data_IF_202115229498
#
_entry.id   IF_202115229498
#
_cell.length_a   1.000
_cell.length_b   1.000
_cell.length_c   1.000
_cell.angle_alpha   90.00
_cell.angle_beta   90.00
_cell.angle_gamma   90.00
#
_symmetry.space_group_name_H-M   'P 1'
#
loop_
_entity.id
_entity.type
_entity.pdbx_description
1 polymer ?
#
# COMPACT_ATOMS: atom_id res chain seq x y z
N UNK A 1 -86.30 61.09 6.39
CA UNK A 1 -85.88 60.51 7.44
C UNK A 1 -85.49 59.34 6.95
N UNK A 2 -85.21 57.82 8.05
CA UNK A 2 -84.52 56.85 7.60
C UNK A 2 -85.04 55.56 7.45
N UNK A 3 -84.86 54.48 7.18
CA UNK A 3 -83.73 53.65 8.90
C UNK A 3 -83.78 52.58 7.71
N UNK A 4 -82.14 51.48 7.77
CA UNK A 4 -80.96 52.34 7.83
C UNK A 4 -79.56 51.43 6.85
N UNK A 5 -79.07 50.88 8.06
CA UNK A 5 -78.06 50.27 7.12
C UNK A 5 -77.94 48.79 7.58
N UNK A 6 -76.75 48.05 7.28
CA UNK A 6 -76.46 46.51 7.84
C UNK A 6 -77.08 45.06 6.99
N UNK A 7 -76.63 44.78 6.25
CA UNK A 7 -75.62 43.40 5.51
C UNK A 7 -74.17 43.91 5.29
N UNK A 8 -73.67 42.50 6.17
CA UNK A 8 -71.70 42.32 5.89
C UNK A 8 -71.87 41.52 4.83
N UNK A 9 -70.48 41.36 4.13
CA UNK A 9 -70.09 40.65 3.63
C UNK A 9 -70.13 40.47 2.14
N UNK A 10 -69.47 41.03 0.94
CA UNK A 10 -68.83 40.13 0.18
C UNK A 10 -67.31 40.67 -0.57
N UNK A 11 -67.00 40.16 -0.94
CA UNK A 11 -65.32 40.42 -1.37
C UNK A 11 -64.63 41.92 -1.89
N UNK A 12 -63.97 41.99 -0.96
CA UNK A 12 -63.03 42.93 -1.23
C UNK A 12 -61.54 41.92 -1.48
N UNK A 13 -60.67 42.06 -2.88
CA UNK A 13 -60.21 41.75 -3.47
C UNK A 13 -58.51 41.51 -2.48
N UNK A 14 -58.34 40.69 -1.92
CA UNK A 14 -56.93 41.06 -1.54
C UNK A 14 -55.96 40.31 -2.23
N UNK A 15 -55.51 41.01 -3.29
CA UNK A 15 -54.46 40.71 -4.18
C UNK A 15 -53.40 41.21 -3.38
N UNK A 16 -52.88 40.50 -2.64
CA UNK A 16 -51.28 40.68 -1.50
C UNK A 16 -50.03 39.26 -2.11
N UNK A 17 -49.87 39.39 -3.22
CA UNK A 17 -48.29 39.56 -3.39
C UNK A 17 -47.98 37.88 -3.14
N UNK A 18 -48.42 37.35 -4.02
CA UNK A 18 -47.84 36.25 -4.91
C UNK A 18 -46.66 35.96 -5.32
N UNK A 19 -46.12 37.06 -5.66
CA UNK A 19 -44.50 37.39 -5.93
C UNK A 19 -43.40 37.12 -5.50
N UNK A 20 -43.44 36.51 -4.48
CA UNK A 20 -42.40 36.45 -3.25
C UNK A 20 -42.13 34.62 -3.05
N UNK A 21 -43.34 33.88 -3.32
CA UNK A 21 -43.07 32.43 -3.58
C UNK A 21 -42.88 31.47 -4.49
N UNK A 22 -42.71 32.39 -5.11
CA UNK A 22 -42.04 31.39 -6.95
C UNK A 22 -40.85 31.62 -6.64
N UNK A 23 -40.35 33.07 -6.43
CA UNK A 23 -38.54 33.40 -6.58
C UNK A 23 -38.16 32.47 -6.14
N UNK A 24 -38.74 32.04 -4.56
CA UNK A 24 -37.83 31.43 -3.52
C UNK A 24 -37.28 29.71 -4.09
N UNK A 25 -38.99 29.64 -4.33
CA UNK A 25 -39.18 27.92 -4.80
C UNK A 25 -38.10 27.81 -5.96
N UNK A 26 -37.75 28.36 -6.97
CA UNK A 26 -36.95 28.69 -8.11
C UNK A 26 -35.47 28.62 -7.56
N UNK A 27 -34.93 29.85 -6.39
CA UNK A 27 -33.53 29.43 -5.99
C UNK A 27 -33.14 28.60 -5.02
N UNK A 28 -34.38 27.62 -3.96
CA UNK A 28 -34.20 26.43 -3.82
C UNK A 28 -33.98 25.72 -4.67
N UNK A 29 -34.75 25.24 -5.50
CA UNK A 29 -34.55 24.11 -6.67
C UNK A 29 -33.17 24.86 -7.30
N UNK A 30 -32.62 25.41 -8.03
CA UNK A 30 -31.13 25.90 -8.21
C UNK A 30 -29.98 25.47 -7.44
N UNK A 31 -30.46 25.58 -5.53
CA UNK A 31 -29.20 25.23 -4.76
C UNK A 31 -29.47 23.73 -4.69
N UNK A 32 -30.42 22.70 -4.37
CA UNK A 32 -30.18 21.49 -5.06
C UNK A 32 -30.10 21.03 -5.85
N UNK A 33 -29.95 21.09 -7.11
CA UNK A 33 -29.66 21.23 -8.47
C UNK A 33 -28.11 21.07 -8.43
N UNK A 34 -27.13 22.00 -7.74
CA UNK A 34 -25.72 22.57 -7.26
C UNK A 34 -25.50 21.25 -6.22
N UNK A 35 -26.07 21.00 -5.30
CA UNK A 35 -25.57 20.15 -4.38
C UNK A 35 -25.68 19.00 -5.18
N UNK A 36 -26.71 18.13 -5.68
CA UNK A 36 -26.59 17.00 -6.35
C UNK A 36 -25.50 17.05 -7.41
N UNK A 37 -24.72 17.95 -7.94
CA UNK A 37 -24.04 18.07 -8.99
C UNK A 37 -22.83 18.06 -8.15
N UNK A 38 -22.72 18.43 -6.98
CA UNK A 38 -21.05 18.40 -6.46
C UNK A 38 -21.32 16.74 -5.54
N UNK A 39 -22.04 16.62 -4.84
CA UNK A 39 -22.24 14.76 -4.62
C UNK A 39 -21.96 13.89 -5.68
N UNK A 40 -22.65 13.60 -7.17
CA UNK A 40 -22.00 13.26 -7.92
C UNK A 40 -20.98 13.05 -8.43
N UNK A 41 -20.23 14.64 -8.68
CA UNK A 41 -19.14 14.57 -8.81
C UNK A 41 -17.95 14.64 -7.53
N UNK A 42 -18.06 14.25 -6.54
CA UNK A 42 -17.31 13.57 -5.22
C UNK A 42 -17.68 12.40 -5.32
N UNK A 43 -18.99 11.45 -5.44
CA UNK A 43 -18.98 10.16 -5.99
C UNK A 43 -18.06 9.80 -6.78
N UNK A 44 -18.61 10.31 -8.43
CA UNK A 44 -17.28 9.97 -9.44
C UNK A 44 -15.99 10.20 -8.93
N UNK A 45 -15.81 10.97 -8.43
CA UNK A 45 -13.25 11.55 -7.97
C UNK A 45 -13.49 10.34 -6.94
N UNK A 46 -14.19 10.37 -5.90
CA UNK A 46 -14.12 8.60 -5.06
C UNK A 46 -13.72 7.05 -5.83
N UNK A 47 -14.95 7.01 -6.76
CA UNK A 47 -14.76 5.83 -7.40
C UNK A 47 -13.47 6.06 -8.43
N UNK A 48 -12.84 6.95 -8.61
CA UNK A 48 -11.78 7.18 -9.43
C UNK A 48 -10.49 7.00 -8.60
N UNK A 49 -10.43 7.50 -7.28
CA UNK A 49 -9.23 7.78 -6.60
C UNK A 49 -9.40 6.18 -5.84
N UNK A 50 -11.27 5.42 -5.60
CA UNK A 50 -10.45 4.19 -4.94
C UNK A 50 -9.50 2.77 -6.26
N UNK A 51 -8.88 3.61 -7.09
CA UNK A 51 -8.52 2.71 -8.05
C UNK A 51 -6.94 2.31 -7.49
N UNK A 52 -7.12 1.20 -6.85
CA UNK A 52 -5.68 0.71 -6.77
C UNK A 52 -4.77 0.34 -8.35
N UNK A 53 -3.84 0.77 -8.14
CA UNK A 53 -2.88 0.21 -9.34
C UNK A 53 -2.90 -1.08 -9.63
N UNK A 54 -2.92 -1.26 -11.27
CA UNK A 54 -2.65 -2.77 -11.71
C UNK A 54 -1.75 -3.41 -11.39
N UNK A 55 -0.73 -4.62 -11.43
CA UNK A 55 0.18 -5.34 -11.88
C UNK A 55 0.83 -4.57 -13.06
N UNK A 56 1.61 -3.59 -13.03
CA UNK A 56 2.79 -3.21 -14.34
C UNK A 56 3.34 -4.02 -14.99
N UNK A 57 3.52 -4.41 -16.13
CA UNK A 57 4.83 -5.39 -16.70
C UNK A 57 5.89 -4.73 -16.39
N UNK A 58 7.13 -5.75 -16.26
CA UNK A 58 8.14 -5.23 -15.28
C UNK A 58 8.92 -4.17 -16.18
N UNK A 59 9.47 -3.32 -15.74
CA UNK A 59 9.87 -1.53 -16.45
C UNK A 59 11.21 -2.07 -17.05
N UNK A 60 10.87 -1.50 -18.35
CA UNK A 60 12.17 -1.40 -19.33
C UNK A 60 12.38 -0.31 -19.21
N UNK A 61 13.62 -1.11 -18.32
CA UNK A 61 15.32 -0.37 -18.21
C UNK A 61 15.87 -0.65 -20.15
N UNK A 62 17.18 -0.05 -19.73
CA UNK A 62 18.02 0.00 -21.38
C UNK A 62 18.24 -1.75 -21.58
N UNK A 63 18.18 -1.95 -22.81
CA UNK A 63 18.34 -3.07 -23.63
C UNK A 63 18.78 -4.26 -22.63
N UNK A 64 19.68 -3.94 -22.03
CA UNK A 64 20.46 -4.91 -21.23
C UNK A 64 19.82 -5.82 -20.01
N UNK A 65 20.00 -6.90 -20.19
CA UNK A 65 20.42 -7.82 -18.86
C UNK A 65 21.20 -8.11 -18.52
N UNK A 66 22.52 -6.79 -18.91
CA UNK A 66 23.93 -7.16 -18.57
C UNK A 66 24.05 -6.34 -17.53
N UNK A 67 23.97 -5.49 -16.66
CA UNK A 67 23.95 -4.64 -15.34
C UNK A 67 22.99 -4.32 -14.68
N UNK A 68 23.61 -5.30 -13.97
CA UNK A 68 22.89 -5.80 -12.31
C UNK A 68 22.28 -5.00 -11.74
N UNK A 69 21.16 -4.77 -10.85
CA UNK A 69 20.44 -3.73 -10.47
C UNK A 69 19.81 -2.98 -10.92
N UNK A 70 19.95 -2.94 -12.32
CA UNK A 70 19.27 -1.98 -13.21
C UNK A 70 17.83 -1.98 -13.35
N UNK A 71 17.74 -3.30 -13.37
CA UNK A 71 15.95 -3.17 -13.17
C UNK A 71 15.05 -3.36 -12.12
N UNK A 72 15.94 -3.53 -10.62
CA UNK A 72 15.49 -3.60 -9.29
C UNK A 72 15.21 -1.98 -8.74
N UNK A 73 16.29 -1.30 -9.54
CA UNK A 73 16.45 0.46 -9.29
C UNK A 73 15.43 0.78 -9.56
N UNK A 74 15.22 0.66 -10.87
CA UNK A 74 13.63 1.07 -12.04
C UNK A 74 13.00 1.05 -11.17
N UNK A 75 12.81 -0.48 -11.01
CA UNK A 75 11.27 -0.92 -10.51
C UNK A 75 11.33 -0.04 -8.89
N UNK A 76 11.86 -0.13 -7.80
CA UNK A 76 11.98 1.03 -6.27
C UNK A 76 11.87 2.10 -7.29
N UNK A 77 12.27 3.23 -7.86
CA UNK A 77 11.43 4.46 -8.29
C UNK A 77 10.28 4.45 -9.06
N UNK A 78 9.49 3.46 -10.10
CA UNK A 78 8.09 3.22 -10.55
C UNK A 78 7.23 3.03 -9.03
N UNK A 79 7.53 2.02 -7.88
CA UNK A 79 6.94 1.96 -6.94
C UNK A 79 7.15 3.31 -6.36
N UNK A 80 7.62 4.47 -6.23
CA UNK A 80 7.71 5.30 -5.45
C UNK A 80 6.47 6.65 -6.91
N UNK A 81 7.35 6.22 -7.73
CA UNK A 81 6.01 7.29 -9.07
C UNK A 81 4.61 6.81 -9.09
N UNK A 82 4.01 5.80 -8.33
CA UNK A 82 2.95 4.56 -8.53
C UNK A 82 2.49 5.59 -6.96
N UNK A 83 2.71 5.53 -6.17
CA UNK A 83 2.37 6.20 -4.94
C UNK A 83 2.30 7.91 -5.16
N UNK A 84 2.98 8.72 -5.79
CA UNK A 84 2.97 9.83 -6.24
C UNK A 84 1.67 10.62 -6.82
N UNK A 85 1.66 9.59 -8.02
CA UNK A 85 1.47 9.67 -9.48
C UNK A 85 -0.12 9.07 -9.87
N UNK A 86 -0.41 8.14 -8.97
CA UNK A 86 -1.66 7.08 -9.03
C UNK A 86 -3.08 8.27 -9.26
N UNK A 87 -4.62 7.34 -9.36
CA UNK A 87 -5.39 8.26 -9.17
C UNK A 87 -5.66 8.94 -7.91
N UNK A 88 -5.66 10.18 -8.27
CA UNK A 88 -6.11 11.24 -6.17
C UNK A 88 -4.46 11.52 -6.41
N UNK A 89 -3.33 11.37 -6.62
CA UNK A 89 -2.08 11.75 -6.09
C UNK A 89 -1.77 10.95 -5.09
N UNK A 90 -1.11 11.29 -3.83
CA UNK A 90 -1.24 10.20 -2.70
C UNK A 90 -1.90 10.79 -1.47
N UNK A 91 -2.89 9.48 -1.15
CA UNK A 91 -3.52 10.26 -0.31
C UNK A 91 -3.71 9.73 0.97
N UNK A 92 -2.79 9.21 1.88
CA UNK A 92 -2.10 8.85 3.46
C UNK A 92 -2.74 10.06 3.98
N UNK A 93 -2.11 11.18 3.50
CA UNK A 93 -1.80 12.55 4.25
C UNK A 93 -2.94 13.85 3.94
N UNK A 94 -4.10 13.20 3.01
CA UNK A 94 -4.83 14.01 2.54
C UNK A 94 -6.11 14.62 3.15
N UNK A 95 -6.21 15.82 3.60
CA UNK A 95 -6.99 16.22 4.80
C UNK A 95 -8.75 16.57 4.04
N UNK A 96 -8.90 16.62 2.58
CA UNK A 96 -10.16 17.03 2.25
C UNK A 96 -10.57 16.09 1.72
N UNK A 97 -11.83 16.30 1.73
CA UNK A 97 -13.19 14.98 0.72
C UNK A 97 -12.31 15.36 -1.22
N UNK A 98 -12.33 14.07 -1.76
CA UNK A 98 -12.50 12.65 -1.09
C UNK A 98 -12.00 12.02 -0.27
N UNK A 99 -10.66 12.61 -0.05
CA UNK A 99 -9.52 11.18 0.27
C UNK A 99 -9.67 11.15 1.84
N UNK A 100 -10.24 11.79 2.89
CA UNK A 100 -10.46 11.77 4.13
C UNK A 100 -11.75 10.44 4.42
N UNK A 101 -12.25 9.57 3.19
CA UNK A 101 -12.89 8.86 3.51
C UNK A 101 -12.61 7.67 2.67
N UNK A 102 -11.65 7.74 2.31
CA UNK A 102 -11.27 6.67 1.03
C UNK A 102 -10.03 5.82 1.89
N UNK A 103 -10.14 5.33 2.91
CA UNK A 103 -9.58 4.80 4.23
C UNK A 103 -8.98 3.39 3.20
N UNK A 104 -9.80 2.74 2.35
CA UNK A 104 -8.86 1.43 1.61
C UNK A 104 -7.60 1.97 0.77
N UNK A 105 -7.57 3.09 -0.03
CA UNK A 105 -6.32 3.39 -0.74
C UNK A 105 -5.12 3.97 0.37
N UNK A 106 -5.33 4.72 1.47
CA UNK A 106 -3.93 4.88 2.72
C UNK A 106 -3.75 4.21 2.77
N UNK A 107 -4.76 2.55 3.50
CA UNK A 107 -3.85 1.64 3.83
C UNK A 107 -2.90 0.80 2.75
N UNK A 108 -3.84 0.57 1.03
CA UNK A 108 -2.87 -0.01 0.52
C UNK A 108 -1.75 1.08 0.52
N UNK A 109 -1.17 2.14 0.17
CA UNK A 109 -0.13 3.21 -0.10
C UNK A 109 0.94 3.10 1.72
N UNK A 110 0.50 2.83 2.23
CA UNK A 110 1.21 2.39 3.48
C UNK A 110 2.11 0.82 3.71
N UNK A 111 1.30 0.24 2.93
CA UNK A 111 1.56 -1.34 2.34
C UNK A 111 2.59 -1.48 1.36
N UNK A 112 2.50 -0.02 0.64
CA UNK A 112 3.56 -0.45 -0.73
C UNK A 112 4.60 0.70 0.53
N UNK A 113 4.77 1.67 1.01
CA UNK A 113 5.59 2.67 1.18
C UNK A 113 6.50 1.53 2.45
N UNK A 114 5.38 0.97 3.23
CA UNK A 114 6.77 0.25 4.19
C UNK A 114 7.60 -0.91 3.05
N UNK A 115 7.00 -1.12 2.04
CA UNK A 115 8.03 -2.06 1.19
C UNK A 115 9.12 -1.44 0.56
N UNK A 116 8.74 -0.04 0.03
CA UNK A 116 10.05 0.80 -0.49
C UNK A 116 10.71 1.35 0.26
N UNK A 117 11.09 1.55 1.74
CA UNK A 117 11.51 2.05 3.03
C UNK A 117 12.06 0.93 3.10
N UNK A 118 11.72 -0.52 3.32
CA UNK A 118 12.65 -1.74 3.18
C UNK A 118 13.65 -2.06 2.09
N UNK A 119 13.52 -1.64 1.06
CA UNK A 119 13.99 -1.94 -0.14
C UNK A 119 14.76 -0.58 -0.40
N UNK A 120 14.89 0.38 -0.01
CA UNK A 120 15.91 1.48 0.30
C UNK A 120 16.60 1.40 0.89
N UNK A 121 16.15 0.67 2.16
CA UNK A 121 17.28 0.28 3.12
C UNK A 121 18.41 -0.88 2.54
N UNK A 122 17.56 -1.82 2.38
CA UNK A 122 19.03 -2.86 1.65
C UNK A 122 19.72 -2.23 0.40
N UNK A 123 19.09 -1.53 -0.50
CA UNK A 123 20.09 -0.59 -1.58
C UNK A 123 21.39 0.04 -0.51
N UNK A 124 20.67 0.80 0.18
CA UNK A 124 21.93 1.62 0.94
C UNK A 124 23.12 0.44 1.47
N UNK A 125 22.25 -0.19 2.59
CA UNK A 125 23.01 -1.22 3.43
C UNK A 125 23.97 -2.04 3.08
N UNK A 126 23.05 -3.01 1.49
CA UNK A 126 23.63 -3.99 1.18
C UNK A 126 23.55 -4.21 -0.06
N UNK A 127 23.05 -3.93 -1.39
CA UNK A 127 23.14 -3.80 -2.60
C UNK A 127 24.04 -3.05 -3.15
N UNK A 128 24.07 -1.65 -2.25
CA UNK A 128 25.12 -1.02 -3.05
C UNK A 128 26.86 -1.02 -2.60
N UNK A 129 27.11 -1.79 -1.95
CA UNK A 129 28.32 -2.10 -0.91
C UNK A 129 28.32 -3.60 -1.23
N UNK A 130 29.83 -3.86 -1.33
CA UNK A 130 30.35 -4.57 -1.35
C UNK A 130 30.85 -5.32 -0.21
N UNK A 131 31.07 -4.65 1.03
CA UNK A 131 31.08 -5.43 2.23
C UNK A 131 30.48 -4.46 3.24
N UNK A 132 29.69 -4.81 4.38
CA UNK A 132 29.00 -4.16 4.96
C UNK A 132 29.73 -2.96 6.20
N UNK A 133 31.05 -3.15 5.72
CA UNK A 133 31.84 -1.30 6.82
C UNK A 133 32.27 -0.63 5.18
N UNK A 134 31.99 -1.07 4.08
CA UNK A 134 32.47 -0.24 2.73
C UNK A 134 31.63 1.30 2.69
N UNK A 135 31.85 1.87 2.01
CA UNK A 135 31.00 3.37 2.11
C UNK A 135 29.92 2.93 1.28
N UNK A 136 29.33 4.14 1.48
CA UNK A 136 28.01 4.03 1.17
C UNK A 136 27.62 4.82 -0.28
N UNK A 137 26.59 4.98 -1.25
CA UNK A 137 26.25 5.62 -2.17
C UNK A 137 26.01 6.89 -1.91
N UNK A 138 26.51 8.05 -2.25
CA UNK A 138 25.50 9.26 -1.44
C UNK A 138 24.09 9.41 -1.56
N UNK A 139 23.48 9.51 -2.76
CA UNK A 139 22.26 9.08 -3.12
C UNK A 139 21.46 8.35 -2.73
N UNK A 140 22.04 6.96 -2.69
CA UNK A 140 21.44 5.74 -1.59
C UNK A 140 21.23 6.49 0.07
N UNK A 141 22.06 7.32 0.67
CA UNK A 141 22.39 7.72 1.72
C UNK A 141 21.35 8.90 2.26
N UNK A 142 21.02 9.40 1.31
CA UNK A 142 20.15 10.37 1.30
C UNK A 142 18.15 9.87 1.00
N UNK A 143 18.19 9.01 -0.26
CA UNK A 143 16.82 8.41 -0.24
C UNK A 143 16.37 7.72 0.45
N UNK A 144 17.58 6.79 1.29
CA UNK A 144 16.39 6.45 2.23
C UNK A 144 15.65 6.88 3.24
N UNK A 145 16.09 7.80 4.49
CA UNK A 145 15.86 9.01 5.04
C UNK A 145 14.55 9.53 4.55
N UNK A 146 14.96 10.29 3.44
CA UNK A 146 13.89 10.72 3.00
C UNK A 146 12.26 9.87 2.21
N UNK A 147 12.57 8.69 1.97
CA UNK A 147 11.87 7.59 2.13
C UNK A 147 10.67 7.04 2.97
N UNK A 148 11.89 7.09 4.31
CA UNK A 148 11.28 6.63 6.04
C UNK A 148 10.65 8.37 6.37
N UNK A 149 10.59 9.40 5.40
CA UNK A 149 9.58 10.59 6.16
C UNK A 149 8.54 10.07 6.34
N UNK A 150 7.45 10.74 7.43
CA UNK A 150 6.52 10.30 7.79
C UNK A 150 5.68 10.29 6.69
N UNK A 151 4.42 9.33 7.22
CA UNK A 151 3.27 8.71 6.14
C UNK A 151 1.97 10.11 5.95
N UNK A 152 2.29 10.81 7.12
CA UNK A 152 0.76 11.41 7.23
C UNK A 152 1.18 12.86 7.44
N UNK A 153 2.17 13.49 7.23
CA UNK A 153 2.74 14.47 7.10
C UNK A 153 2.06 15.34 6.47
N UNK A 154 0.97 16.30 5.93
CA UNK A 154 0.38 17.30 4.64
C UNK A 154 1.16 18.44 4.59
N UNK A 155 1.50 19.25 5.60
CA UNK A 155 1.64 20.05 5.05
C UNK A 155 3.23 21.18 4.91
N UNK A 156 4.42 20.97 5.96
CA UNK A 156 5.53 21.12 6.02
C UNK A 156 6.44 20.72 6.89
N UNK A 157 7.49 19.29 6.52
CA UNK A 157 7.43 19.21 5.02
C UNK A 157 6.26 17.91 4.49
N UNK A 158 5.66 18.59 3.18
CA UNK A 158 4.65 17.64 2.93
C UNK A 158 5.50 16.12 2.40
N UNK A 159 4.76 15.23 2.45
CA UNK A 159 5.09 13.68 2.06
C UNK A 159 5.33 13.41 1.07
N UNK A 160 4.81 13.81 0.17
CA UNK A 160 5.04 13.73 -1.30
C UNK A 160 6.53 14.35 -1.98
N UNK A 161 6.70 15.90 -1.28
CA UNK A 161 7.62 16.72 -1.34
C UNK A 161 8.84 16.23 -0.74
N UNK A 162 8.70 14.82 0.16
CA UNK A 162 9.85 14.33 0.51
C UNK A 162 10.36 12.54 -0.23
N UNK A 163 8.80 12.24 -0.50
CA UNK A 163 9.21 11.07 -1.43
C UNK A 163 9.58 11.31 -2.58
N UNK A 164 9.34 12.43 -3.49
CA UNK A 164 9.72 13.18 -4.56
C UNK A 164 11.58 13.17 -4.98
N UNK A 165 11.99 14.25 -3.64
CA UNK A 165 13.15 13.73 -3.21
C UNK A 165 14.00 12.84 -3.43
N UNK A 166 13.33 12.15 -2.66
CA UNK A 166 13.60 10.45 -2.49
C UNK A 166 13.89 9.91 -3.56
N UNK A 167 13.06 9.93 -4.36
CA UNK A 167 12.79 9.52 -6.16
C UNK A 167 14.27 10.00 -6.73
N UNK A 168 14.06 11.17 -6.44
CA UNK A 168 15.24 12.18 -7.22
C UNK A 168 16.75 11.18 -6.93
N UNK A 169 17.06 10.99 -6.00
CA UNK A 169 18.17 10.59 -5.49
C UNK A 169 18.13 9.14 -5.76
N UNK A 170 17.17 8.07 -5.72
CA UNK A 170 16.82 6.90 -6.64
C UNK A 170 17.44 7.08 -8.43
N UNK A 171 16.48 8.26 -9.28
CA UNK A 171 17.18 8.98 -10.33
C UNK A 171 18.40 8.73 -10.36
N UNK A 172 19.11 9.46 -9.50
CA UNK A 172 20.50 9.90 -9.94
C UNK A 172 21.21 8.64 -9.66
N UNK A 173 21.12 8.23 -8.90
CA UNK A 173 21.80 6.65 -8.69
C UNK A 173 21.64 5.61 -9.90
N UNK A 174 20.40 5.20 -10.01
CA UNK A 174 20.16 5.01 -11.34
C UNK A 174 21.09 5.17 -12.83
N UNK A 175 20.92 6.86 -13.00
CA UNK A 175 21.50 6.95 -13.92
C UNK A 175 23.15 6.44 -13.97
N UNK A 176 23.72 6.62 -12.95
CA UNK A 176 25.38 6.36 -12.20
C UNK A 176 25.15 4.84 -12.69
N UNK A 177 24.70 4.11 -12.39
CA UNK A 177 25.05 2.49 -12.20
C UNK A 177 24.50 1.61 -13.35
N UNK A 178 23.65 2.76 -14.75
CA UNK A 178 23.80 2.23 -16.22
C UNK A 178 24.55 3.18 -17.03
N UNK A 179 25.46 4.54 -16.67
CA UNK A 179 26.33 4.88 -17.64
C UNK A 179 27.48 4.13 -17.36
N UNK A 180 28.18 3.47 -18.63
CA UNK A 180 29.49 2.79 -18.65
C UNK A 180 30.91 3.85 -18.10
N UNK A 181 30.71 5.00 -18.45
CA UNK A 181 31.68 5.49 -17.83
C UNK A 181 32.22 5.91 -16.36
N UNK A 182 30.42 5.94 -15.78
CA UNK A 182 30.21 6.58 -14.33
C UNK A 182 30.39 5.01 -13.64
N UNK A 183 31.78 4.37 -13.37
CA UNK A 183 31.96 3.32 -12.62
C UNK A 183 31.73 3.48 -10.80
N UNK A 184 31.34 4.96 -10.29
CA UNK A 184 31.08 5.29 -8.83
C UNK A 184 30.09 4.71 -8.54
N UNK A 185 28.99 3.90 -9.30
CA UNK A 185 27.76 3.40 -8.86
C UNK A 185 27.99 2.26 -8.64
N UNK A 186 27.90 1.33 -7.98
CA UNK A 186 27.85 -0.13 -7.80
C UNK A 186 26.50 -0.89 -7.32
N UNK A 187 26.23 -2.49 -8.23
CA UNK A 187 25.28 -3.08 -7.50
C UNK A 187 25.65 -4.59 -7.18
N UNK A 188 25.55 -5.19 -6.19
CA UNK A 188 26.63 -6.32 -5.48
C UNK A 188 25.30 -7.35 -5.87
N UNK A 189 25.31 -8.07 -6.64
CA UNK A 189 24.10 -9.26 -6.89
C UNK A 189 24.64 -10.52 -6.52
N UNK A 190 25.07 -10.41 -5.00
CA UNK A 190 25.34 -11.10 -4.02
C UNK A 190 24.55 -12.12 -3.08
N UNK A 191 24.61 -13.35 -3.00
CA UNK A 191 23.53 -14.15 -2.12
C UNK A 191 23.51 -13.63 -0.45
N UNK A 192 24.33 -13.16 -0.24
CA UNK A 192 24.29 -12.78 1.40
C UNK A 192 23.69 -10.86 1.30
N UNK A 193 23.95 -10.28 -0.23
CA UNK A 193 23.01 -9.00 0.17
C UNK A 193 21.37 -9.63 -0.46
N UNK A 194 21.15 -10.54 -1.04
CA UNK A 194 19.81 -10.70 -1.50
C UNK A 194 18.96 -11.41 -0.13
N UNK A 195 19.68 -12.06 0.75
CA UNK A 195 19.59 -13.23 2.43
C UNK A 195 18.85 -11.68 2.95
N UNK A 196 19.60 -10.69 2.95
CA UNK A 196 19.37 -9.32 3.74
C UNK A 196 18.07 -9.05 3.27
N UNK A 197 17.55 -8.52 2.37
CA UNK A 197 16.72 -7.72 2.06
C UNK A 197 15.32 -8.58 2.34
N UNK A 198 15.74 -10.55 1.95
CA UNK A 198 14.36 -11.45 2.37
C UNK A 198 14.41 -11.34 3.53
N UNK A 199 14.84 -11.28 4.11
CA UNK A 199 15.03 -11.49 5.94
C UNK A 199 13.73 -10.31 6.41
N UNK A 200 13.94 -9.33 6.10
CA UNK A 200 13.58 -7.80 6.42
C UNK A 200 11.93 -8.71 5.61
N UNK A 201 11.39 -8.96 4.29
CA UNK A 201 10.51 -9.02 3.96
C UNK A 201 9.70 -10.37 4.50
N UNK A 202 10.35 -11.61 5.19
CA UNK A 202 9.98 -12.54 5.36
C UNK A 202 9.51 -12.25 7.47
N UNK A 203 9.96 -11.33 7.11
CA UNK A 203 9.28 -11.00 8.68
C UNK A 203 7.91 -9.94 8.89
N UNK A 204 8.35 -9.32 7.50
CA UNK A 204 7.02 -8.45 6.95
C UNK A 204 5.47 -9.10 6.76
N UNK A 205 6.03 -10.27 5.57
CA UNK A 205 5.01 -11.14 5.68
C UNK A 205 4.48 -12.12 6.38
N UNK A 206 5.05 -12.55 7.17
CA UNK A 206 4.57 -12.91 8.62
C UNK A 206 4.10 -12.47 9.41
N UNK A 207 4.05 -10.99 10.11
CA UNK A 207 3.23 -10.04 10.01
C UNK A 207 2.11 -10.09 9.98
N UNK A 208 1.97 -9.73 8.27
CA UNK A 208 1.02 -9.28 7.31
C UNK A 208 0.11 -10.57 7.81
N UNK A 209 0.23 -11.84 7.19
CA UNK A 209 -0.25 -13.27 7.72
C UNK A 209 -1.44 -13.47 8.76
N UNK A 210 -0.23 -13.22 9.84
CA UNK A 210 -0.46 -13.28 11.57
C UNK A 210 -1.85 -12.20 11.49
N UNK A 211 -1.41 -10.90 11.33
CA UNK A 211 -2.66 -10.05 11.68
C UNK A 211 -3.84 -9.79 10.76
N UNK A 212 -3.60 -10.28 9.13
CA UNK A 212 -4.75 -10.97 8.91
C UNK A 212 -5.87 -12.55 8.96
N UNK A 213 -5.13 -13.38 9.97
CA UNK A 213 -5.94 -14.28 10.37
C UNK A 213 -6.56 -13.91 11.47
N UNK A 214 -5.82 -13.36 12.43
CA UNK A 214 -6.79 -12.55 13.74
C UNK A 214 -7.84 -11.61 13.56
N UNK A 215 -7.61 -11.36 12.54
CA UNK A 215 -8.47 -10.20 11.83
C UNK A 215 -10.32 -11.04 11.90
N UNK A 216 -9.83 -12.06 11.85
CA UNK A 216 -11.41 -13.08 12.07
C UNK A 216 -11.31 -13.69 13.32
N UNK A 217 -10.62 -13.40 14.13
CA UNK A 217 -10.71 -13.47 15.35
C UNK A 217 -10.58 -14.90 16.16
N UNK A 218 -9.09 -15.47 15.21
CA UNK A 218 -8.55 -17.09 15.74
C UNK A 218 -8.10 -16.48 17.48
N UNK A 219 -8.21 -17.66 18.01
CA UNK A 219 -7.82 -18.10 19.09
C UNK A 219 -6.32 -18.68 18.98
N UNK A 220 -5.63 -17.54 19.65
CA UNK A 220 -3.97 -18.06 19.05
C UNK A 220 -3.22 -18.67 20.87
N UNK A 221 -3.12 -19.77 20.83
CA UNK A 221 -1.78 -20.12 21.82
C UNK A 221 -0.65 -19.50 21.83
N UNK A 222 -0.09 -18.45 22.77
CA UNK A 222 1.43 -17.87 23.43
C UNK A 222 2.13 -18.69 23.38
N UNK A 223 2.75 -18.52 22.14
CA UNK A 223 4.00 -19.64 21.45
C UNK A 223 5.37 -18.61 21.57
N UNK A 224 5.35 -17.13 22.29
CA UNK A 224 6.35 -16.28 21.98
C UNK A 224 8.11 -16.98 23.06
N UNK A 225 8.04 -17.77 23.77
CA UNK A 225 8.36 -17.99 24.73
C UNK A 225 8.31 -20.08 24.05
N UNK A 226 7.88 -21.00 23.26
CA UNK A 226 7.84 -21.93 23.00
C UNK A 226 8.98 -22.58 22.18
N UNK A 227 9.74 -23.29 23.24
CA UNK A 227 10.98 -24.19 22.73
C UNK A 227 12.06 -23.37 23.39
N UNK A 228 12.38 -22.37 23.94
CA UNK A 228 13.05 -21.78 24.66
C UNK A 228 12.96 -22.06 26.30
N UNK A 229 13.71 -22.44 27.27
CA UNK A 229 13.93 -22.28 28.21
C UNK A 229 14.49 -21.08 29.26
N UNK A 230 15.39 -20.32 28.59
CA UNK A 230 15.55 -19.07 29.33
C UNK A 230 15.07 -18.24 28.89
N UNK A 231 14.30 -17.80 27.53
CA UNK A 231 13.82 -16.93 27.79
C UNK A 231 12.36 -16.38 27.94
N UNK A 232 12.63 -14.67 28.12
CA UNK A 232 11.92 -14.32 29.34
C UNK A 232 10.87 -13.01 28.38
N UNK A 233 9.84 -12.77 29.23
CA UNK A 233 9.02 -11.76 28.72
C UNK A 233 9.38 -10.74 29.65
N UNK A 234 9.28 -8.98 29.29
CA UNK A 234 8.91 -7.93 30.16
C UNK A 234 8.07 -7.82 30.74
N UNK A 235 6.90 -8.52 30.53
CA UNK A 235 5.63 -8.15 30.67
C UNK A 235 5.00 -9.68 30.72
N UNK A 236 4.12 -10.38 31.54
CA UNK A 236 3.89 -11.83 31.63
C UNK A 236 2.32 -11.34 30.82
N UNK A 237 2.25 -12.00 29.36
CA UNK A 237 1.42 -12.46 28.87
C UNK A 237 0.69 -13.93 28.40
N UNK A 238 -0.70 -13.58 28.27
CA UNK A 238 -1.94 -14.80 28.48
C UNK A 238 -1.29 -15.95 28.10
N UNK A 239 -1.17 -16.85 28.17
CA UNK A 239 -1.39 -18.30 27.51
C UNK A 239 -2.37 -18.68 26.70
N UNK A 240 -3.15 -18.00 26.63
CA UNK A 240 -3.91 -17.94 25.48
C UNK A 240 -4.57 -16.16 24.98
N UNK A 241 -4.25 -16.14 23.69
CA UNK A 241 -4.77 -14.80 23.82
C UNK A 241 -6.11 -14.90 22.16
N UNK A 242 -6.65 -14.72 22.38
CA UNK A 242 -8.25 -14.01 21.63
C UNK A 242 -7.75 -12.53 20.93
N UNK A 243 -6.75 -12.62 19.93
CA UNK A 243 -6.34 -11.27 19.27
C UNK A 243 -7.36 -11.28 18.04
N UNK A 244 -8.47 -10.33 18.28
CA UNK A 244 -9.45 -9.82 17.22
C UNK A 244 -9.19 -8.38 17.32
N UNK A 245 -9.10 -8.20 15.60
CA UNK A 245 -8.71 -7.30 14.84
C UNK A 245 -10.20 -6.11 15.63
N UNK A 246 -10.20 -5.13 15.35
CA UNK A 246 -11.44 -3.95 15.30
C UNK A 246 -12.16 -4.32 14.37
N UNK A 247 -13.79 -4.45 13.75
CA UNK A 247 -14.68 -4.23 12.73
C UNK A 247 -14.26 -3.56 11.73
N UNK A 248 -13.76 -2.11 12.05
CA UNK A 248 -13.55 -1.26 11.57
C UNK A 248 -11.76 -0.74 10.94
N UNK A 249 -11.46 -2.36 11.52
CA UNK A 249 -10.30 -2.32 11.39
C UNK A 249 -9.55 -3.43 10.41
N UNK A 250 -10.50 -4.04 9.60
CA UNK A 250 -10.39 -5.62 9.06
C UNK A 250 -9.60 -5.11 7.54
N UNK A 251 -10.73 -4.58 6.59
CA UNK A 251 -10.63 -3.59 5.41
C UNK A 251 -8.77 -2.84 5.60
N UNK A 252 -8.81 -2.29 6.55
CA UNK A 252 -7.40 -1.69 6.88
C UNK A 252 -6.52 -3.00 6.54
N UNK A 253 -5.66 -3.98 7.76
CA UNK A 253 -5.06 -4.28 7.00
C UNK A 253 -5.35 -5.71 5.84
N UNK A 254 -6.28 -5.50 5.43
CA UNK A 254 -6.67 -6.09 4.15
C UNK A 254 -5.84 -5.35 2.47
N UNK A 255 -6.16 -4.28 2.77
CA UNK A 255 -5.34 -3.51 2.17
C UNK A 255 -4.20 -2.71 2.44
N UNK A 256 -3.64 -3.39 3.30
CA UNK A 256 -2.24 -2.55 3.76
C UNK A 256 -1.42 -3.91 3.06
N UNK A 257 -2.00 -5.27 3.19
CA UNK A 257 -1.51 -6.91 2.58
C UNK A 257 -1.28 -6.62 1.36
N UNK A 258 -2.52 -5.82 0.26
CA UNK A 258 -2.65 -5.63 -0.90
C UNK A 258 -1.53 -4.37 -1.50
N UNK A 259 -1.39 -3.78 -0.90
CA UNK A 259 0.30 -2.68 -0.86
C UNK A 259 1.11 -3.38 -1.03
N UNK A 260 1.35 -4.05 0.34
CA UNK A 260 2.45 -5.04 0.33
C UNK A 260 3.04 -6.02 -0.51
N UNK A 261 2.01 -6.60 -0.90
CA UNK A 261 2.46 -7.99 -1.77
C UNK A 261 1.98 -7.55 -3.67
N UNK A 262 1.27 -6.24 -3.68
CA UNK A 262 1.81 -5.40 -4.70
C UNK A 262 3.48 -4.86 -5.36
N UNK A 263 3.43 -4.22 -4.09
CA UNK A 263 4.94 -3.79 -4.60
C UNK A 263 6.11 -4.97 -4.73
N UNK A 264 5.95 -5.98 -3.53
CA UNK A 264 6.23 -7.28 -3.51
C UNK A 264 6.54 -8.25 -4.81
N UNK A 265 5.70 -7.96 -5.76
CA UNK A 265 5.66 -9.18 -6.63
C UNK A 265 6.48 -8.54 -7.85
N UNK A 266 6.72 -6.77 -7.76
CA UNK A 266 6.86 -6.33 -8.88
C UNK A 266 8.51 -6.00 -8.37
N UNK A 267 8.93 -6.09 -7.11
CA UNK A 267 10.68 -5.95 -6.52
C UNK A 267 10.98 -7.62 -6.68
N UNK A 268 10.44 -8.45 -6.50
CA UNK A 268 10.84 -9.90 -6.78
C UNK A 268 10.63 -10.30 -8.27
N UNK A 269 10.12 -9.41 -9.39
CA UNK A 269 9.93 -10.05 -10.45
C UNK A 269 11.55 -9.16 -11.20
N UNK A 270 11.44 -8.18 -10.43
CA UNK A 270 12.64 -7.53 -10.95
C UNK A 270 14.32 -8.03 -10.76
N UNK A 271 14.29 -8.46 -9.25
CA UNK A 271 15.32 -9.36 -8.17
C UNK A 271 15.60 -10.98 -9.09
N UNK A 272 14.25 -11.54 -9.62
CA UNK A 272 14.71 -12.42 -10.81
C UNK A 272 15.70 -12.61 -11.63
N UNK A 273 15.97 -11.49 -12.22
CA UNK A 273 16.87 -10.62 -13.45
C UNK A 273 17.87 -10.30 -13.12
N UNK A 274 17.76 -9.35 -12.10
CA UNK A 274 19.09 -8.84 -11.51
C UNK A 274 19.95 -9.74 -10.37
N UNK A 275 19.52 -11.00 -10.02
CA UNK A 275 20.16 -11.75 -9.29
C UNK A 275 19.77 -13.10 -9.75
N UNK A 276 19.38 -12.97 -11.35
CA UNK A 276 19.40 -14.49 -12.10
C UNK A 276 20.47 -15.80 -11.74
N UNK A 277 21.89 -15.03 -11.89
CA UNK A 277 23.04 -15.68 -11.82
C UNK A 277 23.22 -16.65 -10.55
N UNK A 278 23.40 -15.41 -9.55
CA UNK A 278 23.18 -16.16 -7.91
C UNK A 278 21.65 -17.03 -7.74
N UNK A 279 20.93 -17.20 -8.62
CA UNK A 279 19.33 -17.91 -8.37
C UNK A 279 19.83 -18.76 -8.72
N UNK A 280 20.26 -19.16 -10.16
CA UNK A 280 20.84 -20.33 -10.77
C UNK A 280 21.56 -21.36 -9.96
N UNK A 281 22.71 -20.49 -9.72
CA UNK A 281 23.79 -21.38 -8.79
C UNK A 281 23.42 -21.79 -7.96
N UNK A 282 22.33 -20.97 -6.83
CA UNK A 282 22.13 -21.71 -5.34
C UNK A 282 20.42 -22.60 -6.57
N UNK A 283 20.40 -22.86 -6.99
CA UNK A 283 18.80 -23.83 -7.59
C UNK A 283 17.33 -23.48 -6.69
N UNK A 284 17.58 -21.83 -6.79
CA UNK A 284 16.54 -20.92 -6.32
C UNK A 284 15.82 -20.18 -6.92
N UNK A 285 16.21 -20.23 -7.96
CA UNK A 285 15.04 -19.08 -9.14
C UNK A 285 13.65 -19.79 -9.03
N UNK A 286 13.43 -21.34 -9.35
CA UNK A 286 12.21 -22.13 -9.08
C UNK A 286 11.05 -21.45 -7.81
N UNK A 287 11.79 -21.33 -6.28
CA UNK A 287 11.36 -20.94 -5.55
C UNK A 287 10.84 -19.60 -5.13
N UNK A 288 11.85 -18.83 -5.69
CA UNK A 288 11.57 -17.07 -6.21
C UNK A 288 9.66 -16.93 -7.56
N UNK A 289 10.24 -18.09 -8.34
CA UNK A 289 8.99 -18.07 -9.15
C UNK A 289 7.57 -18.77 -8.12
N UNK A 290 7.48 -19.57 -7.58
CA UNK A 290 6.61 -20.04 -6.96
C UNK A 290 6.62 -19.07 -5.49
N UNK A 291 6.98 -18.10 -4.84
CA UNK A 291 6.60 -17.50 -4.19
C UNK A 291 5.82 -15.66 -5.00
N UNK A 292 6.37 -15.00 -5.91
CA UNK A 292 6.22 -14.66 -6.86
C UNK A 292 3.96 -15.23 -7.25
N UNK A 293 4.40 -16.70 -7.62
CA UNK A 293 3.17 -16.76 -7.92
C UNK A 293 2.21 -17.00 -6.58
N UNK A 294 2.24 -16.87 -5.60
CA UNK A 294 1.04 -16.85 -4.46
C UNK A 294 1.15 -15.61 -4.13
N UNK A 295 1.83 -15.10 -4.60
CA UNK A 295 1.74 -13.07 -3.98
C UNK A 295 0.78 -12.68 -5.33
N UNK A 296 1.03 -13.02 -6.51
CA UNK A 296 0.20 -12.92 -7.54
C UNK A 296 -1.40 -13.56 -7.31
N UNK A 297 -1.69 -14.29 -6.72
CA UNK A 297 -2.93 -15.18 -6.26
C UNK A 297 -3.56 -14.51 -4.93
N UNK A 298 -2.64 -13.67 -4.11
CA UNK A 298 -3.38 -12.82 -3.41
C UNK A 298 -4.18 -11.49 -4.10
N UNK A 299 -3.25 -10.93 -5.37
CA UNK A 299 -3.83 -9.65 -5.79
C UNK A 299 -4.93 -10.28 -6.49
N UNK A 300 -5.73 -11.48 -6.22
CA UNK A 300 -6.75 -11.59 -7.62
C UNK A 300 -7.85 -10.30 -7.61
N UNK A 301 -8.70 -10.50 -8.40
CA UNK A 301 -9.72 -9.11 -8.00
C UNK A 301 -11.09 -9.63 -7.36
N UNK A 302 -11.53 -8.69 -6.30
CA UNK A 302 -12.38 -8.57 -5.28
C UNK A 302 -13.90 -8.84 -6.64
N UNK A 303 -14.83 -9.94 -6.36
CA UNK A 303 -16.36 -9.61 -6.55
C UNK A 303 -16.83 -9.20 -5.45
N UNK A 304 -16.67 -8.89 -4.12
CA UNK A 304 -17.07 -8.32 -3.37
C UNK A 304 -17.49 -6.83 -3.38
N UNK A 305 -18.44 -6.04 -3.25
CA UNK A 305 -17.86 -4.60 -3.02
C UNK A 305 -17.57 -4.11 -1.06
N UNK A 306 -17.52 -5.25 -0.49
CA UNK A 306 -17.21 -5.10 0.98
C UNK A 306 -16.39 -6.20 1.16
N UNK A 307 -15.79 -5.86 2.24
CA UNK A 307 -14.38 -7.05 2.54
C UNK A 307 -15.23 -8.17 3.74
N UNK A 308 -15.76 -9.03 3.25
CA UNK A 308 -16.20 -10.26 3.88
C UNK A 308 -15.23 -11.25 4.79
N UNK A 309 -15.82 -11.22 6.28
CA UNK A 309 -14.65 -12.39 6.52
C UNK A 309 -15.82 -12.71 7.82
N UNK A 310 -16.35 -13.82 6.95
CA UNK A 310 -17.34 -15.25 7.54
C UNK A 310 -16.61 -15.84 8.20
N UNK A 311 -16.89 -16.60 8.91
CA UNK A 311 -16.33 -17.65 9.87
C UNK A 311 -15.28 -18.51 9.00
N UNK A 312 -14.42 -19.29 8.72
CA UNK A 312 -13.57 -20.24 8.40
C UNK A 312 -14.34 -21.47 7.46
N UNK A 313 -15.67 -21.93 8.13
CA UNK A 313 -16.17 -22.82 7.46
C UNK A 313 -18.31 -22.80 7.08
N UNK A 314 -18.28 -20.76 7.15
CA UNK A 314 -19.51 -20.70 6.86
C UNK A 314 -19.59 -20.08 5.79
N UNK A 315 -21.17 -20.18 5.12
CA UNK A 315 -21.70 -19.79 4.00
C UNK A 315 -21.11 -18.24 3.51
N UNK A 316 -20.38 -17.04 4.26
CA UNK A 316 -19.94 -16.22 3.47
C UNK A 316 -18.36 -16.38 3.15
N UNK A 317 -18.18 -15.61 1.94
CA UNK A 317 -16.70 -15.66 1.93
C UNK A 317 -15.32 -15.34 3.30
N UNK A 318 -14.61 -15.49 3.12
CA UNK A 318 -13.50 -14.86 3.80
C UNK A 318 -12.09 -14.34 3.55
N UNK A 319 -12.56 -13.36 2.98
CA UNK A 319 -10.85 -12.74 2.17
C UNK A 319 -9.63 -12.47 2.88
N UNK A 320 -10.30 -12.38 4.39
CA UNK A 320 -8.56 -12.02 4.93
C UNK A 320 -7.78 -13.31 5.64
N UNK A 321 -8.47 -14.39 5.94
CA UNK A 321 -8.07 -15.52 5.68
C UNK A 321 -7.41 -16.27 4.15
N UNK A 322 -8.40 -16.16 3.41
CA UNK A 322 -7.89 -16.70 2.18
C UNK A 322 -6.39 -15.56 1.80
N UNK A 323 -6.55 -14.80 2.14
CA UNK A 323 -4.87 -13.85 1.62
C UNK A 323 -3.94 -14.15 2.34
N UNK A 324 -4.04 -14.19 3.53
CA UNK A 324 -3.25 -14.91 4.73
C UNK A 324 -2.67 -16.12 4.11
N UNK A 325 -3.79 -16.92 3.78
CA UNK A 325 -3.20 -18.45 3.18
C UNK A 325 -2.03 -18.51 2.33
N UNK A 326 -2.39 -17.53 1.39
CA UNK A 326 -1.39 -17.11 0.04
C UNK A 326 -0.07 -16.56 0.75
N UNK A 327 0.15 -15.63 2.01
CA UNK A 327 0.91 -14.67 2.36
C UNK A 327 1.53 -15.53 3.10
N UNK A 328 1.08 -16.80 3.99
CA UNK A 328 1.70 -17.74 4.50
C UNK A 328 2.94 -18.80 3.59
N UNK A 329 2.04 -18.97 2.91
CA UNK A 329 2.82 -20.13 1.62
C UNK A 329 4.17 -19.11 0.95
N UNK A 330 3.33 -18.17 0.51
CA UNK A 330 4.53 -17.26 -0.26
C UNK A 330 6.22 -17.40 1.43
N UNK A 331 5.54 -16.65 2.73
CA UNK A 331 6.13 -16.66 3.43
C UNK A 331 7.31 -17.68 3.68
N UNK A 332 6.58 -18.94 4.08
CA UNK A 332 7.24 -20.34 3.84
C UNK A 332 7.90 -20.57 2.80
N UNK A 333 7.95 -20.89 1.55
CA UNK A 333 8.80 -20.87 0.77
C UNK A 333 10.03 -19.81 0.51
N UNK A 334 9.81 -18.61 1.42
CA UNK A 334 10.95 -17.75 1.35
C UNK A 334 11.83 -17.97 2.66
N UNK A 335 11.66 -18.34 3.49
CA UNK A 335 12.67 -19.06 4.60
C UNK A 335 12.94 -19.81 3.45
N UNK A 336 12.57 -21.19 3.31
CA UNK A 336 13.00 -22.09 2.25
C UNK A 336 14.31 -21.84 1.25
N UNK A 337 13.56 -20.37 0.49
CA UNK A 337 14.92 -19.64 -0.25
C UNK A 337 15.87 -19.49 0.04
N UNK A 338 15.49 -18.60 2.02
CA UNK A 338 16.73 -17.95 2.02
C UNK A 338 17.76 -18.92 2.73
N UNK A 339 17.53 -20.08 2.90
CA UNK A 339 17.99 -21.35 3.65
C UNK A 339 18.91 -21.66 2.00
N UNK A 340 18.55 -22.02 1.13
CA UNK A 340 18.80 -22.36 -0.42
C UNK A 340 20.25 -21.69 -0.53
N UNK A 341 19.75 -19.72 -0.46
CA UNK A 341 20.78 -19.28 -0.55
C UNK A 341 21.90 -19.08 0.64
N UNK A 342 21.74 -19.45 1.37
CA UNK A 342 22.94 -20.15 2.62
C UNK A 342 23.60 -21.01 2.58
N UNK A 343 23.52 -22.11 1.55
CA UNK A 343 24.16 -23.53 2.32
C UNK A 343 24.55 -23.89 0.56
N UNK A 344 24.14 -23.26 -0.46
CA UNK A 344 25.07 -23.54 -1.72
C UNK A 344 25.86 -22.07 -1.60
#
# INVERSE_FOLDING_TARGET
MPIDNWIRGANRETERGGVGKSRLRVRTRGLWVVVIALLALLVGLSWYWSRAPQLAPLVAGAESGEIAGARTTATLIALVDTLLEKPGGYLSNDVMPPGVWLDNIPNWEYGVVVQVRDAAKAFREAFSRSQSQSTEDPDLALAEPLLNFDNESWIFPATEDQYGKGREHLARYYRRLVDPEQHRAQFYARADNLRYWLGTVQNRLGSLSQRLSASVGQQRLNIDLAGDAEARQATPAPGELMVKTSWWEIDDVFFEARGATWALIQLFEAAEQDFAEVLRKKNAQVSLRQIIRELKAAQRPLRSPLILNGGGFGLLANHSITMASYISRANAALIDLRDLLAQG
#
